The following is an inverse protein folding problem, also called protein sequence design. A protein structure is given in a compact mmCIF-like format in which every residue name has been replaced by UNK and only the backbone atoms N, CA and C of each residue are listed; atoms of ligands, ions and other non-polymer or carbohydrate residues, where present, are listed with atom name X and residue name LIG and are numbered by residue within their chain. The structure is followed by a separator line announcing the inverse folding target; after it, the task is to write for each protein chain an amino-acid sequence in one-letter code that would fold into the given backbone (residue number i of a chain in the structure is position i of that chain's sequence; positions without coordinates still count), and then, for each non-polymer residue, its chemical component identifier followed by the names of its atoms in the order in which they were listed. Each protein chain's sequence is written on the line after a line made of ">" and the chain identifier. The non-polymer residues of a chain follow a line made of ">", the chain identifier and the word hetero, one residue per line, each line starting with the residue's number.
data_IF_788705962682
#
_entry.id   IF_788705962682
#
_cell.length_a   1.000
_cell.length_b   1.000
_cell.length_c   1.000
_cell.angle_alpha   90.00
_cell.angle_beta   90.00
_cell.angle_gamma   90.00
#
_symmetry.space_group_name_H-M   'P 1'
#
loop_
_entity.id
_entity.type
_entity.pdbx_description
1 polymer ?
#
# COMPACT_ATOMS: atom_id res chain seq x y z
N UNK A 1 -10.00 17.49 5.68
CA UNK A 1 -9.29 16.25 4.92
C UNK A 1 -7.53 16.44 4.90
N UNK A 2 -6.73 15.54 5.27
CA UNK A 2 -6.03 14.93 5.27
C UNK A 2 -5.74 15.46 3.93
N UNK A 3 -4.44 16.15 2.92
CA UNK A 3 -4.20 16.41 1.35
C UNK A 3 -3.30 14.84 1.57
N UNK A 4 -3.90 14.06 0.97
CA UNK A 4 -3.12 13.14 -0.24
C UNK A 4 -2.66 13.48 -1.06
N UNK A 5 -1.30 13.34 -1.23
CA UNK A 5 -0.19 13.82 -2.10
C UNK A 5 -1.15 13.53 -3.63
N UNK A 6 -1.80 14.06 -3.65
CA UNK A 6 -2.19 13.84 -5.42
C UNK A 6 -1.18 14.27 -6.87
N UNK A 7 -0.92 13.40 -7.78
CA UNK A 7 -0.29 13.16 -8.78
C UNK A 7 1.45 13.00 -8.64
N UNK A 8 1.42 11.64 -7.80
CA UNK A 8 3.18 10.93 -8.06
C UNK A 8 2.64 10.58 -9.56
N UNK A 9 2.25 9.66 -9.76
CA UNK A 9 2.19 8.58 -10.68
C UNK A 9 1.53 8.67 -11.95
N UNK A 10 1.95 8.80 -12.90
CA UNK A 10 1.11 8.86 -14.11
C UNK A 10 -0.01 7.49 -14.93
N UNK A 11 -0.88 7.61 -14.94
CA UNK A 11 -2.26 6.34 -14.97
C UNK A 11 -1.44 5.79 -16.16
N UNK A 12 -1.21 3.92 -15.67
CA UNK A 12 -1.49 3.23 -17.18
C UNK A 12 -2.83 2.61 -17.47
N UNK A 13 -3.19 2.66 -18.53
CA UNK A 13 -4.43 2.09 -19.41
C UNK A 13 -4.89 0.99 -18.81
N UNK A 14 -3.86 0.25 -18.91
CA UNK A 14 -4.06 -1.65 -18.87
C UNK A 14 -4.20 -1.46 -17.55
N UNK A 15 -3.81 -1.24 -16.54
CA UNK A 15 -3.66 -1.26 -14.95
C UNK A 15 -4.67 -0.82 -14.60
N UNK A 16 -5.53 0.98 -14.93
CA UNK A 16 -6.66 1.00 -14.54
C UNK A 16 -8.01 0.43 -15.32
N UNK A 17 -7.64 -0.18 -16.25
CA UNK A 17 -8.68 -1.28 -16.92
C UNK A 17 -9.14 -2.31 -15.82
N UNK A 18 -7.93 -3.33 -15.90
CA UNK A 18 -7.98 -3.88 -14.92
C UNK A 18 -8.56 -3.55 -13.38
N UNK A 19 -8.32 -2.45 -12.88
CA UNK A 19 -8.40 -2.61 -11.67
C UNK A 19 -10.41 -2.42 -11.45
N UNK A 20 -10.68 -1.62 -12.50
CA UNK A 20 -12.56 -1.89 -12.95
C UNK A 20 -13.17 -2.72 -13.31
N UNK A 21 -12.28 -3.54 -13.85
CA UNK A 21 -12.79 -4.89 -14.19
C UNK A 21 -12.91 -5.97 -12.60
N UNK A 22 -11.98 -5.73 -12.64
CA UNK A 22 -11.87 -6.93 -11.32
C UNK A 22 -12.16 -6.43 -9.82
N UNK A 23 -12.82 -5.46 -10.04
CA UNK A 23 -13.04 -4.91 -8.27
C UNK A 23 -14.62 -4.97 -8.42
N UNK A 24 -15.15 -5.19 -9.44
CA UNK A 24 -17.13 -5.68 -9.31
C UNK A 24 -17.29 -3.86 -9.35
N UNK A 25 -16.88 -3.06 -9.41
CA UNK A 25 -17.51 -1.50 -8.97
C UNK A 25 -16.32 -1.27 -8.30
N UNK A 26 -15.73 0.32 -8.04
CA UNK A 26 -14.51 0.92 -7.73
C UNK A 26 -15.24 2.25 -7.59
N UNK A 27 -15.13 3.17 -6.59
CA UNK A 27 -15.04 4.66 -6.14
C UNK A 27 -14.31 5.52 -7.11
N UNK A 28 -14.45 6.49 -7.57
CA UNK A 28 -13.56 7.33 -8.48
C UNK A 28 -12.55 7.53 -7.58
N UNK A 29 -12.71 8.16 -6.47
CA UNK A 29 -11.80 8.55 -5.30
C UNK A 29 -11.12 7.11 -4.58
N UNK A 30 -11.06 5.77 -4.62
CA UNK A 30 -10.72 4.86 -4.60
C UNK A 30 -9.57 4.76 -5.91
N UNK A 31 -10.14 4.69 -6.63
CA UNK A 31 -9.02 4.89 -8.06
C UNK A 31 -7.98 6.38 -8.11
N UNK A 32 -8.68 6.90 -7.56
CA UNK A 32 -7.43 8.18 -7.37
C UNK A 32 -6.23 8.06 -6.60
N UNK A 33 -6.55 7.33 -5.32
CA UNK A 33 -5.96 6.99 -4.22
C UNK A 33 -4.71 5.62 -4.76
N UNK A 34 -5.53 4.65 -5.12
CA UNK A 34 -4.50 3.82 -5.60
C UNK A 34 -3.59 4.00 -6.77
N UNK A 35 -3.94 4.45 -7.55
CA UNK A 35 -3.55 4.90 -8.67
C UNK A 35 -2.16 6.48 -8.39
N UNK A 36 -2.41 6.92 -7.49
CA UNK A 36 -1.89 8.23 -7.07
C UNK A 36 -1.90 9.39 -7.91
N UNK A 37 -2.86 9.56 -9.37
CA UNK A 37 -3.10 10.22 -9.73
C UNK A 37 -3.81 11.39 -9.40
N UNK A 38 -3.93 12.58 -10.27
CA UNK A 38 -5.15 13.59 -10.27
C UNK A 38 -6.12 13.35 -10.82
N UNK A 39 -7.31 13.79 -10.07
CA UNK A 39 -8.92 13.76 -10.70
C UNK A 39 -9.09 14.40 -11.93
N UNK A 40 -8.83 15.19 -12.41
CA UNK A 40 -8.77 15.87 -13.86
C UNK A 40 -7.87 14.66 -14.86
N UNK A 41 -6.72 13.77 -14.80
CA UNK A 41 -6.20 12.88 -15.57
C UNK A 41 -6.89 11.75 -15.42
N UNK A 42 -7.63 11.48 -14.46
CA UNK A 42 -8.07 10.13 -14.50
C UNK A 42 -9.65 10.43 -14.88
N UNK A 43 -10.34 11.32 -14.68
CA UNK A 43 -11.85 11.70 -14.86
C UNK A 43 -11.55 11.66 -16.93
N UNK A 44 -10.28 12.23 -17.72
CA UNK A 44 -10.29 12.24 -18.70
C UNK A 44 -10.01 10.47 -19.51
N UNK A 45 -9.32 9.75 -18.38
CA UNK A 45 -9.02 8.38 -18.86
C UNK A 45 -10.37 7.65 -18.86
N UNK A 46 -11.14 7.93 -17.85
CA UNK A 46 -12.61 7.45 -17.57
C UNK A 46 -13.27 7.53 -18.89
N UNK A 47 -13.20 8.80 -18.78
CA UNK A 47 -14.44 9.28 -20.44
C UNK A 47 -14.13 8.57 -21.24
N UNK A 48 -12.61 8.52 -21.21
CA UNK A 48 -11.91 7.46 -22.82
C UNK A 48 -12.54 5.87 -23.15
N UNK A 49 -12.28 5.56 -21.39
CA UNK A 49 -12.77 3.83 -21.07
C UNK A 49 -14.56 3.71 -21.67
N UNK A 50 -14.95 5.05 -21.21
CA UNK A 50 -16.68 5.02 -21.39
C UNK A 50 -16.72 5.24 -22.45
N UNK A 51 -16.50 5.55 -23.46
CA UNK A 51 -16.90 6.16 -24.48
C UNK A 51 -16.50 4.73 -25.71
N UNK A 52 -15.27 4.26 -25.47
CA UNK A 52 -15.36 2.59 -26.16
C UNK A 52 -16.37 1.61 -25.54
N UNK A 53 -17.01 1.59 -24.42
CA UNK A 53 -18.12 0.99 -23.74
C UNK A 53 -17.70 -0.03 -22.96
N UNK A 54 -16.01 0.15 -22.74
CA UNK A 54 -15.26 -0.95 -21.96
C UNK A 54 -15.42 -0.84 -20.42
N UNK A 55 -16.04 -0.08 -19.98
CA UNK A 55 -16.98 0.57 -18.67
C UNK A 55 -18.44 1.20 -18.32
N UNK A 56 -18.90 1.52 -17.20
CA UNK A 56 -19.91 2.15 -16.92
C UNK A 56 -19.67 2.83 -16.02
N UNK A 57 -20.40 4.34 -16.08
CA UNK A 57 -20.06 5.32 -15.06
C UNK A 57 -21.64 5.19 -14.46
N UNK A 58 -21.65 5.09 -13.34
CA UNK A 58 -22.98 4.85 -12.04
C UNK A 58 -22.34 6.05 -11.18
N UNK A 59 -24.10 6.67 -10.28
CA UNK A 59 -23.97 7.57 -9.49
C UNK A 59 -25.29 6.66 -7.94
N UNK A 60 -24.15 6.94 -7.69
CA UNK A 60 -24.66 6.49 -5.95
C UNK A 60 -24.66 7.62 -4.64
N UNK A 61 -25.98 8.06 -4.40
CA UNK A 61 -25.82 9.70 -3.54
C UNK A 61 -24.92 10.54 -4.39
N UNK A 62 -23.87 11.42 -3.67
CA UNK A 62 -22.76 11.77 -4.14
C UNK A 62 -21.63 11.44 -4.70
N UNK A 63 -21.48 10.29 -5.09
CA UNK A 63 -20.40 9.42 -4.83
C UNK A 63 -20.46 9.23 -6.54
N UNK A 64 -19.53 8.95 -7.49
CA UNK A 64 -19.62 8.31 -9.00
C UNK A 64 -18.52 6.74 -8.53
N UNK A 65 -18.72 6.13 -9.44
CA UNK A 65 -18.39 4.61 -9.11
C UNK A 65 -18.36 4.01 -10.85
N UNK A 66 -17.34 3.51 -11.38
CA UNK A 66 -17.15 2.32 -12.49
C UNK A 66 -16.88 1.44 -12.43
N UNK A 67 -17.61 0.40 -13.27
CA UNK A 67 -17.86 -0.74 -13.18
C UNK A 67 -17.86 -1.26 -14.47
N UNK A 68 -18.02 -2.79 -14.52
CA UNK A 68 -18.06 -3.55 -15.37
C UNK A 68 -19.43 -4.62 -15.28
N UNK A 69 -19.37 -4.81 -13.34
CA UNK A 69 -20.04 -5.60 -12.79
C UNK A 69 -20.70 -4.87 -11.94
N UNK A 70 -21.74 -4.97 -11.26
CA UNK A 70 -21.82 -4.11 -9.82
C UNK A 70 -21.85 -4.77 -8.28
N UNK A 71 -20.79 -4.77 -7.57
CA UNK A 71 -21.21 -4.95 -5.95
C UNK A 71 -21.00 -3.86 -5.14
N UNK A 72 -22.30 -3.25 -4.11
CA UNK A 72 -21.79 -2.17 -3.53
C UNK A 72 -21.17 -2.82 -2.17
N UNK A 73 -20.63 -4.15 -2.05
CA UNK A 73 -19.45 -4.29 -0.96
C UNK A 73 -18.51 -4.04 -0.79
N UNK A 74 -18.33 -4.59 -2.38
CA UNK A 74 -16.68 -3.98 -2.68
C UNK A 74 -16.31 -2.90 -2.61
N UNK A 75 -17.01 -1.97 -2.58
CA UNK A 75 -16.95 -0.66 -2.52
C UNK A 75 -16.24 -0.12 -1.57
N UNK A 76 -16.53 0.27 -0.22
CA UNK A 76 -15.76 0.29 0.95
C UNK A 76 -14.51 -0.59 1.76
N UNK A 77 -14.45 -1.87 1.34
CA UNK A 77 -13.23 -2.51 1.27
C UNK A 77 -12.13 -2.05 0.28
N UNK A 78 -12.56 -2.05 -0.97
CA UNK A 78 -11.41 -1.32 -1.46
C UNK A 78 -10.90 0.19 -0.97
N UNK A 79 -11.64 0.89 -0.92
CA UNK A 79 -11.75 2.16 -0.12
C UNK A 79 -10.62 1.88 0.88
N UNK A 80 -11.36 1.20 1.67
CA UNK A 80 -10.39 1.16 3.31
C UNK A 80 -9.29 0.18 2.90
N UNK A 81 -8.91 -0.54 1.97
CA UNK A 81 -7.38 -1.30 1.19
C UNK A 81 -6.56 -0.02 1.04
N UNK A 82 -7.29 0.90 -0.13
CA UNK A 82 -6.53 1.84 -0.52
C UNK A 82 -5.55 3.13 0.55
N UNK A 83 -6.75 3.35 1.73
CA UNK A 83 -6.30 4.18 2.75
C UNK A 83 -4.85 3.37 3.56
N UNK A 84 -4.65 2.12 3.63
CA UNK A 84 -3.48 1.43 4.26
C UNK A 84 -3.28 1.59 2.76
N UNK A 85 -2.96 1.39 1.66
CA UNK A 85 -1.96 1.93 0.89
C UNK A 85 -1.04 3.44 0.77
N UNK A 86 -2.09 4.39 0.91
CA UNK A 86 -1.63 5.97 1.17
C UNK A 86 -0.66 5.33 2.59
N UNK A 87 -0.96 4.82 3.54
CA UNK A 87 -0.30 5.03 4.54
C UNK A 87 1.33 4.25 4.46
N UNK A 88 1.44 3.50 3.26
CA UNK A 88 2.62 2.64 2.85
C UNK A 88 3.28 4.04 2.01
N UNK A 89 2.37 5.05 1.41
CA UNK A 89 3.50 6.03 0.30
C UNK A 89 3.95 6.83 1.35
N UNK A 90 3.05 7.07 2.37
CA UNK A 90 3.18 8.40 3.70
C UNK A 90 4.44 7.44 4.66
N UNK A 91 4.88 6.66 4.83
CA UNK A 91 6.40 5.82 4.99
C UNK A 91 7.46 6.33 4.12
N UNK A 92 7.26 6.77 2.83
CA UNK A 92 8.34 6.71 1.88
C UNK A 92 8.41 5.76 0.70
N UNK A 93 7.13 4.84 0.96
CA UNK A 93 7.41 3.91 -0.55
C UNK A 93 6.90 4.21 -1.47
N UNK A 94 7.12 4.14 -2.60
CA UNK A 94 6.27 3.92 -4.33
C UNK A 94 4.98 2.56 -4.71
N UNK A 95 4.79 2.79 -5.61
CA UNK A 95 4.42 1.74 -5.64
C UNK A 95 4.55 1.51 -7.59
N UNK A 96 4.84 0.03 -7.76
CA UNK A 96 5.32 -0.01 -9.14
C UNK A 96 3.93 -0.32 -9.70
N UNK A 97 3.08 -1.65 -9.69
CA UNK A 97 2.44 -2.60 -9.92
C UNK A 97 1.32 -2.53 -8.90
N UNK A 98 -0.08 -2.28 -9.65
CA UNK A 98 -1.43 -2.79 -8.88
C UNK A 98 -2.13 -3.31 -9.58
N UNK A 99 -2.62 -4.47 -9.03
CA UNK A 99 -3.83 -5.43 -9.72
C UNK A 99 -4.86 -5.77 -8.01
N UNK A 100 -5.91 -5.95 -8.74
CA UNK A 100 -7.37 -6.26 -8.07
C UNK A 100 -7.23 -7.92 -8.35
N UNK A 101 -6.80 -8.82 -7.05
CA UNK A 101 -7.31 -10.22 -6.76
C UNK A 101 -8.78 -10.27 -7.47
N UNK A 102 -9.36 -11.53 -7.99
CA UNK A 102 -10.32 -11.73 -8.22
C UNK A 102 -11.12 -12.81 -7.41
N UNK A 103 -10.15 -12.76 -6.37
CA UNK A 103 -10.90 -13.99 -5.25
C UNK A 103 -12.27 -13.50 -4.49
N UNK A 104 -12.60 -13.98 -3.26
CA UNK A 104 -14.14 -13.89 -2.83
C UNK A 104 -14.00 -12.11 -2.60
N UNK A 105 -13.11 -11.88 -1.55
CA UNK A 105 -13.07 -10.63 -0.53
C UNK A 105 -11.89 -10.20 -1.71
N UNK A 106 -12.09 -9.15 -2.82
CA UNK A 106 -11.09 -8.97 -3.63
C UNK A 106 -10.20 -7.65 -3.03
N UNK A 107 -8.82 -8.56 -3.37
CA UNK A 107 -7.74 -8.33 -2.35
C UNK A 107 -7.24 -7.01 -3.77
N UNK A 108 -6.33 -5.70 -3.01
CA UNK A 108 -5.74 -5.10 -3.39
C UNK A 108 -4.24 -5.64 -3.92
N UNK A 109 -3.41 -5.84 -4.73
CA UNK A 109 -2.38 -6.51 -4.86
C UNK A 109 -0.89 -5.67 -5.01
N UNK A 110 0.29 -5.08 -4.61
CA UNK A 110 1.15 -4.26 -4.95
C UNK A 110 2.15 -4.40 -4.76
N UNK A 111 3.21 -3.78 -5.39
CA UNK A 111 4.48 -4.09 -5.27
C UNK A 111 5.04 -2.77 -5.06
N UNK A 112 5.62 -2.50 -3.73
CA UNK A 112 6.39 -0.98 -3.36
C UNK A 112 7.53 -1.40 -3.45
N UNK A 113 8.24 -0.03 -3.85
CA UNK A 113 9.61 0.33 -3.54
C UNK A 113 9.89 1.33 -3.44
N UNK A 114 11.51 1.59 -3.19
CA UNK A 114 12.25 2.79 -1.98
C UNK A 114 13.28 2.06 -2.38
N UNK A 115 13.82 3.54 -2.86
CA UNK A 115 15.68 3.56 -3.05
C UNK A 115 16.29 4.21 -1.19
N UNK A 116 16.72 3.06 -0.78
CA UNK A 116 17.04 3.24 0.83
C UNK A 116 17.61 4.90 1.06
N UNK A 117 18.84 5.22 0.08
CA UNK A 117 18.78 6.53 0.44
C UNK A 117 17.64 7.52 0.51
N UNK A 118 16.10 7.69 -0.44
CA UNK A 118 15.15 8.09 -0.03
C UNK A 118 14.49 7.44 1.43
N UNK A 119 14.61 6.40 1.56
CA UNK A 119 14.01 5.67 3.17
C UNK A 119 14.80 6.79 4.17
N UNK A 120 16.24 7.09 4.62
CA UNK A 120 17.00 7.49 5.40
C UNK A 120 17.23 8.95 5.25
N UNK A 121 16.83 9.83 4.27
CA UNK A 121 16.86 11.16 4.12
C UNK A 121 15.43 11.39 4.01
N UNK A 122 14.51 10.66 3.90
CA UNK A 122 12.69 11.23 3.65
C UNK A 122 12.93 12.59 4.64
N UNK A 123 11.81 13.74 4.66
CA UNK A 123 11.71 14.62 5.12
C UNK A 123 11.00 14.69 6.43
N UNK A 124 10.29 13.58 6.80
CA UNK A 124 9.87 13.42 8.36
C UNK A 124 10.94 12.91 9.24
N UNK A 125 12.49 12.45 8.47
CA UNK A 125 13.23 11.83 9.52
C UNK A 125 14.44 12.38 9.86
N UNK A 126 15.17 12.96 10.91
CA UNK A 126 16.33 13.08 11.44
C UNK A 126 16.90 12.19 12.36
N UNK A 127 16.16 11.10 12.05
CA UNK A 127 16.29 9.93 13.10
C UNK A 127 17.65 8.73 13.10
N UNK A 128 18.84 9.26 12.66
CA UNK A 128 19.89 8.32 12.78
C UNK A 128 19.73 7.62 13.92
N UNK A 129 19.62 8.46 15.03
CA UNK A 129 19.94 7.61 16.38
C UNK A 129 18.46 6.96 16.51
N UNK A 130 17.51 6.69 15.97
CA UNK A 130 16.63 5.55 16.59
C UNK A 130 16.97 4.33 15.76
N UNK A 131 17.44 4.51 14.24
CA UNK A 131 17.56 3.34 13.51
C UNK A 131 18.54 2.61 14.06
N UNK A 132 19.60 3.41 14.67
CA UNK A 132 20.70 2.37 15.27
C UNK A 132 19.72 2.03 16.47
N UNK A 133 19.31 2.33 17.61
CA UNK A 133 18.72 1.49 18.58
C UNK A 133 17.87 1.28 18.18
N UNK A 134 17.09 0.97 17.32
CA UNK A 134 16.26 -0.44 16.58
C UNK A 134 16.72 -1.04 16.39
N UNK A 135 17.74 -1.25 15.40
CA UNK A 135 19.32 -1.99 15.26
C UNK A 135 19.61 -2.42 16.29
N UNK A 136 20.03 -2.10 17.20
CA UNK A 136 20.38 -2.89 18.71
C UNK A 136 19.53 -3.81 19.13
N UNK A 137 17.93 -3.26 19.37
CA UNK A 137 17.26 -3.90 19.71
C UNK A 137 16.71 -5.02 18.74
N UNK A 138 17.29 -5.75 18.25
CA UNK A 138 16.71 -6.63 16.97
C UNK A 138 16.96 -7.84 17.88
N UNK A 139 16.04 -8.94 17.51
CA UNK A 139 15.91 -9.91 18.62
C UNK A 139 17.06 -11.62 18.11
N UNK A 140 17.89 -10.95 16.90
CA UNK A 140 19.11 -12.09 16.87
C UNK A 140 19.93 -11.30 16.16
N UNK A 141 21.21 -11.98 15.69
CA UNK A 141 22.05 -11.58 14.78
C UNK A 141 21.50 -11.57 13.26
N UNK A 142 20.83 -12.48 12.75
CA UNK A 142 20.02 -12.39 11.42
C UNK A 142 19.13 -11.44 11.44
N UNK A 143 18.50 -11.17 12.38
CA UNK A 143 17.48 -10.09 12.29
C UNK A 143 18.17 -8.41 12.04
N UNK A 144 19.07 -8.44 12.75
CA UNK A 144 19.93 -7.34 12.64
C UNK A 144 20.79 -7.21 11.14
N UNK A 145 21.41 -8.59 10.69
CA UNK A 145 21.88 -8.75 9.32
C UNK A 145 20.33 -8.18 8.16
N UNK A 146 19.63 -8.56 8.55
CA UNK A 146 18.45 -8.52 7.67
C UNK A 146 18.15 -7.17 7.58
N UNK A 147 18.17 -6.60 9.26
CA UNK A 147 17.32 -4.87 9.25
C UNK A 147 19.06 -4.23 8.10
N UNK A 148 19.63 -4.48 8.46
CA UNK A 148 21.28 -3.65 7.60
C UNK A 148 21.00 -3.46 5.97
N UNK A 149 20.22 -4.74 5.57
CA UNK A 149 20.07 -4.88 3.98
C UNK A 149 18.90 -3.61 3.69
N UNK A 150 18.38 -2.91 4.41
CA UNK A 150 17.35 -1.77 4.16
C UNK A 150 18.62 -0.28 4.21
N UNK A 151 19.82 -0.76 4.42
CA UNK A 151 20.83 0.10 4.72
C UNK A 151 21.97 0.51 3.97
N UNK A 152 22.43 -0.91 3.49
CA UNK A 152 23.39 -1.51 2.60
C UNK A 152 23.10 -1.26 0.88
N UNK A 153 22.11 -1.66 0.61
CA UNK A 153 21.59 -2.21 -0.35
C UNK A 153 20.97 -0.36 -0.90
N UNK A 154 20.91 -0.01 -2.64
CA UNK A 154 20.35 0.95 -2.91
C UNK A 154 19.24 0.76 -2.91
N UNK A 155 18.25 0.26 -3.05
CA UNK A 155 16.85 -0.28 -3.08
C UNK A 155 16.41 -1.48 -2.67
N UNK A 156 15.38 -1.47 -2.52
CA UNK A 156 14.26 -2.48 -2.11
C UNK A 156 12.63 -2.45 -2.61
N UNK A 157 12.56 -3.68 -2.77
CA UNK A 157 10.93 -3.55 -3.29
C UNK A 157 10.19 -5.08 -2.13
N UNK A 158 8.74 -4.41 -1.44
CA UNK A 158 8.21 -5.36 -1.33
C UNK A 158 7.26 -5.41 -1.59
N UNK A 159 6.43 -6.99 -2.37
CA UNK A 159 5.04 -7.09 -2.23
C UNK A 159 4.27 -7.59 -0.93
N UNK A 160 3.07 -6.64 -1.10
CA UNK A 160 2.26 -6.69 -0.50
C UNK A 160 0.96 -6.84 -0.97
N UNK A 161 -0.11 -7.54 -0.35
CA UNK A 161 -1.43 -7.55 -0.24
C UNK A 161 -2.37 -7.24 1.05
N UNK A 162 -3.39 -5.97 0.52
CA UNK A 162 -4.35 -5.48 1.09
C UNK A 162 -5.21 -6.38 0.86
N UNK A 163 -5.97 -6.72 2.65
CA UNK A 163 -7.37 -7.28 2.28
C UNK A 163 -8.62 -6.43 3.28
N UNK A 164 -9.12 -6.37 4.07
CA UNK A 164 -9.82 -5.50 4.76
C UNK A 164 -11.15 -6.41 5.64
N UNK A 165 -11.39 -5.85 6.79
CA UNK A 165 -12.79 -6.20 7.56
C UNK A 165 -13.13 -4.98 8.17
N UNK A 166 -14.76 -4.98 7.53
CA UNK A 166 -15.77 -3.90 8.05
C UNK A 166 -16.47 -4.84 9.31
N UNK A 167 -16.82 -5.77 9.52
CA UNK A 167 -17.33 -6.05 10.64
C UNK A 167 -16.17 -7.60 10.49
N UNK A 168 -16.77 -8.22 12.20
CA UNK A 168 -16.39 -9.52 12.58
C UNK A 168 -16.40 -10.39 11.88
N UNK A 169 -17.34 -10.74 10.88
CA UNK A 169 -18.00 -11.64 9.99
C UNK A 169 -17.34 -11.67 8.65
N UNK A 170 -16.71 -10.78 8.24
CA UNK A 170 -15.88 -10.49 7.16
C UNK A 170 -14.31 -10.35 6.96
N UNK A 171 -13.89 -11.32 8.50
CA UNK A 171 -12.42 -11.32 8.85
C UNK A 171 -12.07 -12.05 7.59
N UNK A 172 -10.38 -11.41 6.89
CA UNK A 172 -9.76 -12.42 5.70
C UNK A 172 -9.16 -13.56 6.52
N UNK A 173 -8.73 -14.42 5.62
CA UNK A 173 -8.09 -15.73 6.20
C UNK A 173 -6.77 -15.73 5.61
N UNK A 174 -5.36 -15.98 6.07
CA UNK A 174 -4.73 -16.41 5.36
C UNK A 174 -4.53 -17.72 3.83
N UNK A 175 -4.43 -16.73 3.22
CA UNK A 175 -4.28 -17.43 1.67
C UNK A 175 -3.45 -17.86 1.55
N UNK A 176 -2.04 -16.84 1.38
CA UNK A 176 -0.99 -17.27 1.14
C UNK A 176 0.31 -16.44 2.25
N UNK A 177 1.68 -17.44 2.14
CA UNK A 177 2.73 -16.97 2.71
C UNK A 177 3.70 -16.63 2.36
N UNK A 178 3.49 -15.96 0.68
CA UNK A 178 4.88 -15.25 -0.15
C UNK A 178 4.80 -13.79 0.13
N UNK A 179 3.44 -13.00 0.80
CA UNK A 179 3.21 -11.16 0.94
C UNK A 179 3.39 -10.98 2.21
N UNK A 180 3.86 -9.79 1.98
CA UNK A 180 2.98 -9.11 3.70
C UNK A 180 1.77 -8.60 3.36
N UNK A 181 1.08 -9.59 4.43
CA UNK A 181 -0.09 -9.21 4.51
C UNK A 181 -0.96 -8.06 5.31
N UNK A 182 -1.29 -7.54 4.78
CA UNK A 182 -2.32 -6.32 5.40
C UNK A 182 -4.18 -6.43 5.69
N UNK A 183 -4.27 -6.08 6.70
CA UNK A 183 -5.87 -6.36 7.48
C UNK A 183 -5.59 -4.74 7.25
N UNK A 184 -6.79 -4.04 6.93
CA UNK A 184 -7.50 -2.76 7.08
C UNK A 184 -8.51 -2.92 7.13
N UNK A 185 -8.99 -2.46 9.02
CA UNK A 185 -10.17 -2.57 9.66
C UNK A 185 -10.35 -0.40 9.52
N UNK A 186 -11.51 -0.33 10.28
CA UNK A 186 -12.26 0.99 10.46
C UNK A 186 -11.60 1.60 11.64
N UNK A 187 -11.50 0.67 12.87
CA UNK A 187 -11.39 0.76 14.54
C UNK A 187 -10.98 -0.20 14.95
N UNK A 188 -10.71 0.29 16.20
CA UNK A 188 -10.28 -0.98 17.22
C UNK A 188 -10.92 -2.05 17.57
N UNK A 189 -12.24 -1.80 17.29
CA UNK A 189 -13.30 -2.71 17.40
C UNK A 189 -13.55 -4.36 17.06
N UNK A 190 -12.81 -4.19 15.32
CA UNK A 190 -12.68 -5.72 14.88
C UNK A 190 -11.17 -6.35 15.61
N UNK A 191 -10.06 -5.77 16.69
CA UNK A 191 -9.12 -6.20 16.90
C UNK A 191 -9.62 -7.87 18.03
N UNK A 192 -9.82 -7.75 18.63
CA UNK A 192 -10.47 -8.98 19.56
C UNK A 192 -10.62 -10.00 18.13
N UNK A 193 -11.35 -9.79 17.33
CA UNK A 193 -11.87 -10.73 16.29
C UNK A 193 -10.69 -11.48 15.45
N UNK A 194 -9.89 -10.48 15.48
CA UNK A 194 -8.46 -10.66 14.64
C UNK A 194 -7.54 -11.64 15.44
N UNK A 195 -6.89 -10.92 16.37
CA UNK A 195 -6.66 -12.08 17.70
C UNK A 195 -7.16 -12.60 17.66
N UNK A 196 -8.44 -13.38 17.88
CA UNK A 196 -8.99 -14.92 18.24
C UNK A 196 -8.81 -15.90 16.66
N UNK A 197 -8.45 -15.05 15.81
CA UNK A 197 -8.03 -15.71 14.24
C UNK A 197 -6.56 -16.05 14.45
N UNK A 198 -5.63 -15.44 14.80
CA UNK A 198 -4.11 -15.39 14.97
C UNK A 198 -3.42 -16.84 15.15
N UNK A 199 -2.57 -17.43 14.26
CA UNK A 199 -2.35 -18.81 14.10
C UNK A 199 -0.55 -18.43 14.06
N UNK A 200 0.48 -19.96 14.85
CA UNK A 200 1.50 -19.42 14.36
C UNK A 200 1.68 -19.97 12.74
N UNK A 201 2.76 -18.88 12.09
CA UNK A 201 2.90 -19.01 10.74
C UNK A 201 3.25 -20.66 10.63
N UNK A 202 3.94 -21.33 11.31
CA UNK A 202 4.66 -23.11 11.17
C UNK A 202 3.55 -23.94 11.54
N UNK A 203 2.54 -23.64 12.29
CA UNK A 203 1.47 -24.94 12.61
C UNK A 203 0.69 -25.39 11.67
N UNK A 204 0.39 -24.90 10.60
CA UNK A 204 -0.85 -24.75 9.50
C UNK A 204 -0.29 -24.51 7.91
N UNK A 205 -0.96 -26.05 7.71
CA UNK A 205 -1.33 -25.27 6.35
C UNK A 205 -2.12 -24.74 5.43
N UNK A 206 -1.50 -23.72 4.57
CA UNK A 206 -2.45 -22.34 4.03
C UNK A 206 -3.21 -22.59 2.91
N UNK A 207 -2.73 -24.11 2.23
CA UNK A 207 -3.78 -24.66 1.12
C UNK A 207 -5.05 -24.97 1.57
N UNK A 208 -6.18 -24.02 0.92
CA UNK A 208 -7.57 -24.26 1.42
C UNK A 208 -7.62 -24.01 3.47
N UNK A 209 -7.14 -23.38 3.69
CA UNK A 209 -7.30 -22.29 4.98
C UNK A 209 -8.59 -21.23 4.80
N UNK A 210 -9.31 -21.70 5.90
CA UNK A 210 -10.67 -20.79 5.81
C UNK A 210 -10.86 -20.22 7.44
N UNK A 211 -9.90 -20.64 8.51
CA UNK A 211 -10.03 -20.70 9.39
C UNK A 211 -8.99 -19.63 10.20
N UNK A 212 -8.00 -19.50 9.52
CA UNK A 212 -6.77 -18.67 10.66
C UNK A 212 -6.21 -17.44 9.48
N UNK A 213 -5.16 -16.40 10.60
CA UNK A 213 -4.68 -15.54 10.10
C UNK A 213 -3.25 -15.96 10.51
N UNK A 214 -2.44 -15.33 9.82
CA UNK A 214 -0.86 -15.70 10.51
C UNK A 214 -0.61 -14.68 11.39
N UNK A 215 0.45 -15.18 12.38
CA UNK A 215 0.32 -14.23 13.56
C UNK A 215 1.45 -13.42 13.22
N UNK A 216 2.60 -12.90 12.05
CA UNK A 216 2.94 -12.02 11.81
C UNK A 216 2.15 -11.06 10.60
N UNK A 217 0.64 -10.76 10.77
CA UNK A 217 0.19 -10.24 9.72
C UNK A 217 0.26 -8.66 10.41
N UNK A 218 0.11 -7.34 9.52
CA UNK A 218 0.53 -6.24 9.87
C UNK A 218 -1.09 -5.64 9.93
N UNK A 219 -1.53 -5.03 10.84
CA UNK A 219 -2.79 -4.48 10.35
C UNK A 219 -3.10 -2.94 10.49
N UNK A 220 -3.83 -2.24 9.69
CA UNK A 220 -4.31 -0.81 9.20
C UNK A 220 -5.61 -0.34 10.08
N UNK A 221 -5.32 0.70 10.80
CA UNK A 221 -6.65 1.50 11.53
C UNK A 221 -7.09 2.29 11.32
N UNK A 222 -7.94 2.46 10.30
CA UNK A 222 -8.37 3.51 9.51
C UNK A 222 -8.59 5.11 10.39
N UNK A 223 -9.24 5.26 11.76
CA UNK A 223 -9.40 5.96 12.54
C UNK A 223 -8.29 6.24 13.41
N UNK A 224 -7.05 5.70 13.26
CA UNK A 224 -5.76 5.98 13.59
C UNK A 224 -4.64 6.39 12.69
N UNK A 225 -5.29 6.23 11.51
CA UNK A 225 -4.08 6.08 10.50
C UNK A 225 -2.75 5.42 10.94
N UNK A 226 -2.82 4.49 11.00
CA UNK A 226 -1.67 3.46 11.49
C UNK A 226 -1.99 2.28 11.42
N UNK A 227 -0.38 1.76 11.30
CA UNK A 227 0.12 0.18 11.74
C UNK A 227 0.47 -0.33 12.86
N UNK A 228 -0.24 -1.59 12.81
CA UNK A 228 -0.10 -2.12 14.15
C UNK A 228 0.31 -3.87 13.52
N UNK A 229 0.81 -4.66 14.40
CA UNK A 229 1.42 -5.73 14.22
C UNK A 229 0.90 -6.56 16.04
N UNK A 230 0.71 -7.65 16.09
CA UNK A 230 0.77 -8.47 17.10
C UNK A 230 1.92 -9.21 17.28
N UNK A 231 2.89 -9.08 18.69
CA UNK A 231 3.39 -10.34 18.78
C UNK A 231 3.56 -10.95 20.28
N UNK A 232 3.64 -12.14 21.02
CA UNK A 232 3.68 -12.52 21.88
C UNK A 232 4.71 -11.85 22.93
N UNK A 233 4.35 -12.15 24.17
CA UNK A 233 5.41 -11.86 25.32
C UNK A 233 5.77 -13.20 25.66
N UNK A 234 7.08 -12.99 27.07
CA UNK A 234 7.38 -13.92 27.50
C UNK A 234 5.99 -15.08 27.85
N UNK A 235 5.48 -14.62 28.43
CA UNK A 235 3.80 -15.42 28.69
C UNK A 235 2.62 -15.67 27.71
N UNK A 236 3.54 -15.84 26.67
CA UNK A 236 2.89 -15.99 24.89
C UNK A 236 1.04 -15.30 25.17
N UNK A 237 0.80 -14.03 25.35
CA UNK A 237 -0.30 -13.31 24.88
C UNK A 237 -0.33 -12.33 24.16
N UNK A 238 -0.86 -12.15 23.38
CA UNK A 238 -0.81 -11.87 22.16
C UNK A 238 -0.65 -9.80 22.81
N UNK A 239 0.36 -8.95 22.51
CA UNK A 239 0.74 -7.66 22.50
C UNK A 239 0.26 -6.95 21.56
N UNK A 240 -0.38 -6.14 21.18
CA UNK A 240 -0.35 -5.01 19.79
C UNK A 240 0.61 -3.32 19.95
N UNK A 241 1.36 -3.64 18.78
CA UNK A 241 2.47 -2.21 18.94
C UNK A 241 2.08 -1.95 17.69
N UNK A 242 1.86 -0.57 17.60
CA UNK A 242 2.01 0.58 16.83
C UNK A 242 3.30 0.98 16.04
N UNK A 243 2.87 1.18 14.57
CA UNK A 243 4.21 1.18 14.10
C UNK A 243 3.74 2.83 13.29
N UNK A 244 4.82 3.65 14.23
CA UNK A 244 4.47 4.92 13.98
C UNK A 244 5.19 5.25 12.51
N UNK A 245 5.94 5.11 12.32
CA UNK A 245 7.09 5.14 11.45
C UNK A 245 8.18 4.25 10.84
N UNK A 246 8.91 4.80 9.63
CA UNK A 246 9.48 3.61 8.93
C UNK A 246 10.48 2.87 9.13
N UNK A 247 11.01 3.47 10.70
CA UNK A 247 12.25 2.39 10.70
C UNK A 247 11.85 1.24 11.98
N UNK A 248 10.60 1.83 12.76
CA UNK A 248 9.77 0.71 13.28
C UNK A 248 9.02 0.02 12.24
N UNK A 249 8.50 0.14 11.05
CA UNK A 249 8.82 -0.79 10.21
C UNK A 249 9.57 -1.32 9.60
N UNK A 250 10.46 -0.89 9.65
CA UNK A 250 11.34 -1.79 9.04
C UNK A 250 12.16 -3.14 10.03
N UNK A 251 11.93 -2.29 11.38
CA UNK A 251 12.40 -3.12 12.75
C UNK A 251 11.24 -4.53 13.30
N UNK A 252 10.29 -3.94 12.26
CA UNK A 252 8.70 -5.06 12.14
C UNK A 252 9.39 -6.27 11.30
N UNK A 253 9.47 -5.98 9.90
CA UNK A 253 9.58 -6.52 8.75
C UNK A 253 11.13 -7.45 9.75
N UNK A 254 12.03 -6.34 10.35
CA UNK A 254 13.21 -7.25 10.25
C UNK A 254 13.31 -8.84 11.37
N UNK A 255 11.95 -8.57 12.11
CA UNK A 255 12.07 -9.11 13.66
C UNK A 255 11.05 -9.64 14.05
N UNK A 256 9.70 -9.87 12.82
CA UNK A 256 8.52 -10.40 13.29
C UNK A 256 8.20 -11.04 12.11
N UNK A 257 8.26 -10.44 10.62
CA UNK A 257 7.93 -10.87 9.53
C UNK A 257 8.74 -12.10 9.24
N UNK A 258 7.63 -13.08 8.74
CA UNK A 258 8.37 -14.87 8.39
C UNK A 258 8.88 -14.88 7.05
N UNK A 259 7.97 -14.40 6.13
CA UNK A 259 8.46 -14.16 4.85
C UNK A 259 9.35 -13.33 4.21
N UNK A 260 9.97 -12.67 4.45
CA UNK A 260 11.26 -12.18 4.22
C UNK A 260 12.21 -12.37 2.98
N UNK A 261 12.22 -13.29 2.27
CA UNK A 261 12.95 -14.00 1.13
C UNK A 261 11.86 -13.76 -0.10
N UNK A 262 10.93 -13.14 0.18
CA UNK A 262 10.39 -11.92 -1.00
C UNK A 262 10.21 -10.81 -1.32
N UNK A 263 11.01 -10.16 0.13
CA UNK A 263 11.40 -8.49 -0.04
C UNK A 263 12.84 -9.25 -1.02
N UNK A 264 12.89 -8.00 -2.03
CA UNK A 264 14.09 -8.08 -2.98
C UNK A 264 14.93 -6.78 -2.40
N UNK A 265 16.04 -6.87 -2.29
CA UNK A 265 17.38 -5.90 -2.29
C UNK A 265 17.96 -6.19 -3.58
N UNK A 266 18.39 -4.49 -4.05
CA UNK A 266 18.91 -4.58 -4.98
C UNK A 266 19.95 -3.42 -5.34
N UNK A 267 21.16 -3.07 -5.83
CA UNK A 267 22.07 -2.16 -6.68
C UNK A 267 22.08 -2.27 -8.01
N UNK A 268 20.93 -2.65 -8.62
CA UNK A 268 21.12 -2.77 -10.03
C UNK A 268 19.94 -1.30 -10.18
N UNK A 269 20.49 -0.01 -10.49
CA UNK A 269 19.93 1.37 -10.60
C UNK A 269 18.77 0.98 -12.05
N UNK A 270 19.02 0.19 -13.28
CA UNK A 270 18.45 0.41 -14.62
C UNK A 270 17.41 -0.36 -14.33
N UNK A 271 17.13 -1.57 -13.27
CA UNK A 271 15.93 -2.40 -12.81
C UNK A 271 14.98 -1.26 -12.06
N UNK A 272 15.75 -1.15 -10.66
CA UNK A 272 14.29 0.48 -10.73
C UNK A 272 14.35 1.41 -11.53
N UNK A 273 14.79 1.77 -11.80
CA UNK A 273 14.51 3.06 -13.10
C UNK A 273 13.43 3.08 -14.12
N UNK A 274 13.28 1.45 -14.38
CA UNK A 274 12.31 0.91 -14.98
C UNK A 274 10.75 1.11 -14.35
N UNK A 275 11.06 1.00 -12.60
CA UNK A 275 9.56 1.10 -11.47
C UNK A 275 9.46 2.73 -11.31
N UNK A 276 10.41 3.11 -12.01
CA UNK A 276 10.13 5.27 -12.02
C UNK A 276 9.19 5.62 -13.02
N UNK A 277 9.17 4.77 -13.95
CA UNK A 277 8.76 5.13 -15.28
C UNK A 277 7.68 6.20 -15.08
N UNK A 278 6.48 5.65 -14.40
CA UNK A 278 5.53 6.25 -14.32
C UNK A 278 5.58 7.40 -13.72
N UNK A 279 5.98 7.22 -12.70
CA UNK A 279 6.96 8.35 -11.52
C UNK A 279 7.40 9.57 -12.66
N UNK A 280 8.55 9.43 -13.52
CA UNK A 280 8.90 10.32 -13.96
C UNK A 280 8.57 10.70 -15.20
N UNK A 281 7.38 10.13 -15.83
CA UNK A 281 6.49 10.37 -16.83
C UNK A 281 5.59 11.43 -16.58
N UNK A 282 4.82 11.49 -15.45
CA UNK A 282 4.02 11.94 -14.63
C UNK A 282 5.18 13.67 -14.00
N UNK A 283 6.25 13.42 -13.74
CA UNK A 283 7.09 14.41 -13.33
C UNK A 283 6.88 15.71 -14.75
N UNK A 284 7.44 14.73 -16.02
CA UNK A 284 7.26 15.35 -17.16
C UNK A 284 6.10 16.03 -17.70
N UNK A 285 5.18 15.15 -17.71
CA UNK A 285 3.65 15.85 -18.02
C UNK A 285 3.42 16.89 -17.19
N UNK A 286 3.39 17.03 -16.00
CA UNK A 286 3.46 17.90 -14.50
C UNK A 286 4.48 19.31 -15.40
N UNK A 287 5.63 19.38 -16.02
CA UNK A 287 6.89 20.36 -16.65
C UNK A 287 5.80 20.55 -17.55
N UNK A 288 5.81 20.03 -18.37
CA UNK A 288 5.28 20.28 -20.31
C UNK A 288 4.12 21.28 -19.88
N UNK A 289 2.68 20.46 -19.00
CA UNK A 289 1.63 20.71 -19.35
C UNK A 289 1.61 22.37 -17.78
N UNK A 290 2.34 22.93 -17.09
CA UNK A 290 2.41 24.04 -16.30
C UNK A 290 2.05 25.46 -17.01
N UNK A 291 0.72 25.42 -17.04
CA UNK A 291 0.35 26.59 -17.58
C UNK A 291 0.57 27.61 -16.88
N UNK A 292 0.53 27.72 -15.97
CA UNK A 292 0.71 28.44 -14.81
C UNK A 292 2.35 29.61 -14.85
N UNK A 293 3.14 28.31 -14.73
CA UNK A 293 4.52 28.67 -14.59
C UNK A 293 5.11 29.23 -16.19
N UNK A 294 4.30 28.90 -17.00
CA UNK A 294 4.09 29.41 -18.26
C UNK A 294 3.63 31.00 -18.36
N UNK A 295 2.82 30.79 -17.92
CA UNK A 295 1.95 32.45 -18.14
C UNK A 295 2.90 33.17 -17.21
N UNK A 296 3.19 32.99 -15.98
CA UNK A 296 4.31 33.49 -15.06
C UNK A 296 5.59 33.88 -15.68
N UNK A 297 6.07 32.71 -16.41
CA UNK A 297 7.52 33.13 -17.05
C UNK A 297 7.32 34.11 -18.12
N UNK A 298 6.29 34.24 -19.08
CA UNK A 298 6.09 35.00 -19.49
C UNK A 298 5.71 36.63 -19.49
N UNK A 299 5.35 36.65 -18.32
CA UNK A 299 4.91 38.17 -17.29
C UNK A 299 6.44 38.48 -16.72
N UNK A 300 7.32 37.51 -16.37
CA UNK A 300 8.78 38.01 -16.30
C UNK A 300 9.44 37.94 -17.09
N UNK A 301 9.69 37.67 -18.33
CA UNK A 301 10.23 38.02 -19.63
C UNK A 301 9.91 39.72 -20.95
N UNK A 302 8.59 39.77 -20.14
CA UNK A 302 7.96 41.35 -20.64
C UNK A 302 8.57 42.40 -19.74
N UNK A 303 8.98 42.50 -18.61
CA UNK A 303 9.24 43.63 -17.27
C UNK A 303 10.72 43.96 -17.73
#
# INVERSE_FOLDING_TARGET
>A
MKKYIVNKRAIDSDELLQLIVESNGIYESTLEKLLQCNRISLEARLSTLKKHKWISKEKLSKHFYYSKKFDLDNLKHLDLQANALQKMLALGFRTANLSIATNQQKQVTASFYSSVRNIYNHKNFSQKPQASQLFNQCLSNENKEFYMKFTEYQHVQIPIQFSSAIDENQLPHTHSLDTLDIIAIPTKEQLPAIRNKLRDFNMYKVQNNTEFIRDDILIYIQSEDCFFFYAKNEQRQWILYKIERLFAFIYYLSNYFKSNEKIIFSNDVEKYTKLETLYAKSSENRKQYNTIGKKNAKKEAQS
#
